data_IF_051863890850
#
_entry.id   IF_051863890850
#
_cell.length_a   1.000
_cell.length_b   1.000
_cell.length_c   1.000
_cell.angle_alpha   90.00
_cell.angle_beta   90.00
_cell.angle_gamma   90.00
#
_symmetry.space_group_name_H-M   'P 1'
#
loop_
_entity.id
_entity.type
_entity.pdbx_description
1 polymer ?
#
# COMPACT_ATOMS: atom_id res chain seq x y z
N UNK A 1 7.03 4.72 14.17
CA UNK A 1 6.92 4.64 12.87
C UNK A 1 6.48 3.54 12.67
N UNK A 2 5.04 3.18 11.75
CA UNK A 2 4.46 2.19 11.21
C UNK A 2 5.84 1.56 9.77
N UNK A 3 6.06 0.60 9.88
CA UNK A 3 6.30 0.25 8.24
C UNK A 3 5.86 -1.07 8.27
N UNK A 4 5.06 -1.10 7.20
CA UNK A 4 4.55 -2.69 7.13
C UNK A 4 5.52 -3.44 5.99
N UNK A 5 5.59 -4.49 6.43
CA UNK A 5 6.56 -5.88 5.77
C UNK A 5 5.41 -6.47 4.58
N UNK A 6 6.61 -6.52 3.65
CA UNK A 6 5.34 -7.06 2.31
C UNK A 6 5.25 -8.12 2.50
N UNK A 7 5.30 -9.11 3.63
CA UNK A 7 3.99 -10.11 4.20
C UNK A 7 3.32 -10.03 4.49
N UNK A 8 2.96 -8.53 5.31
CA UNK A 8 1.88 -8.27 6.23
C UNK A 8 0.72 -7.90 4.92
N UNK A 9 1.41 -7.23 3.85
CA UNK A 9 0.66 -6.88 2.88
C UNK A 9 -0.83 -7.55 2.58
N UNK A 10 -0.25 -8.97 2.34
CA UNK A 10 -1.01 -10.03 1.87
C UNK A 10 -2.03 -10.41 2.61
N UNK A 11 -1.97 -10.21 3.99
CA UNK A 11 -2.85 -10.48 5.16
C UNK A 11 -3.46 -9.78 5.26
N UNK A 12 -3.74 -7.99 4.42
CA UNK A 12 -4.02 -7.04 5.08
C UNK A 12 -5.72 -6.90 4.59
N UNK A 13 -6.48 -6.68 4.99
CA UNK A 13 -7.70 -6.11 4.13
C UNK A 13 -8.31 -5.34 3.44
N UNK A 14 -9.14 -5.07 2.60
CA UNK A 14 -9.37 -3.69 1.50
C UNK A 14 -9.35 -2.46 2.60
N UNK A 15 -9.96 -2.82 3.38
CA UNK A 15 -9.85 -1.32 4.25
C UNK A 15 -8.16 -0.63 4.26
N UNK A 16 -7.73 -1.57 5.52
CA UNK A 16 -6.51 -1.30 5.44
C UNK A 16 -5.55 -1.25 4.52
N UNK A 17 -5.86 -1.48 3.44
CA UNK A 17 -4.99 -1.44 2.37
C UNK A 17 -5.51 0.41 1.69
N UNK A 18 -6.54 0.35 1.84
CA UNK A 18 -6.93 1.98 1.35
C UNK A 18 -6.38 2.48 2.60
N UNK A 19 -6.25 2.50 3.56
CA UNK A 19 -6.08 3.17 5.01
C UNK A 19 -4.46 3.80 4.62
N UNK A 20 -3.93 2.68 4.24
CA UNK A 20 -2.47 2.70 4.40
C UNK A 20 -2.11 3.15 2.79
N UNK A 21 -2.59 3.35 1.81
CA UNK A 21 -2.45 3.92 0.38
C UNK A 21 -3.05 5.27 0.50
N UNK A 22 -3.79 5.78 1.43
CA UNK A 22 -3.90 7.08 1.54
C UNK A 22 -3.15 8.14 2.30
N UNK A 23 -2.35 7.31 3.24
CA UNK A 23 -1.47 7.99 4.32
C UNK A 23 -0.21 8.16 3.15
N UNK A 24 0.24 7.46 1.95
CA UNK A 24 0.37 7.77 1.72
C UNK A 24 0.57 8.65 0.07
N UNK A 25 -0.77 8.73 0.17
CA UNK A 25 -1.01 9.63 -1.03
C UNK A 25 -1.13 9.10 -2.37
N UNK A 26 -1.63 8.16 -1.96
CA UNK A 26 -1.46 6.81 -3.64
C UNK A 26 -3.10 6.53 -3.45
N UNK A 27 -3.63 6.19 -4.60
CA UNK A 27 -4.81 6.12 -5.54
C UNK A 27 -5.35 4.58 -4.97
N UNK A 28 -6.21 4.39 -4.41
CA UNK A 28 -7.48 3.50 -3.21
C UNK A 28 -8.03 3.19 -4.13
N UNK A 29 -8.34 3.17 -5.33
CA UNK A 29 -9.21 2.93 -6.11
C UNK A 29 -8.84 0.90 -6.77
N UNK A 30 -9.98 0.04 -7.11
CA UNK A 30 -9.25 -0.94 -7.54
C UNK A 30 -9.73 -2.02 -6.78
N UNK A 31 -9.09 -3.38 -7.24
CA UNK A 31 -9.13 -4.33 -6.32
C UNK A 31 -8.21 -3.93 -5.54
N UNK A 32 -8.83 -5.53 -4.23
CA UNK A 32 -7.84 -5.62 -3.66
C UNK A 32 -6.25 -6.24 -4.03
N UNK A 33 -6.32 -6.98 -5.25
CA UNK A 33 -5.07 -7.29 -6.06
C UNK A 33 -3.92 -6.10 -6.53
N UNK A 34 -4.84 -5.19 -6.52
CA UNK A 34 -4.25 -3.45 -7.37
C UNK A 34 -4.18 -3.10 -6.40
N UNK A 35 -4.72 -2.67 -5.24
CA UNK A 35 -4.33 -2.73 -3.79
C UNK A 35 -3.17 -3.07 -3.38
N UNK A 36 -3.41 -4.11 -3.31
CA UNK A 36 -1.81 -5.28 -2.37
C UNK A 36 -0.54 -4.36 -3.56
N UNK A 37 -0.40 -4.85 -5.04
CA UNK A 37 0.21 -4.51 -5.65
C UNK A 37 0.95 -2.66 -5.57
N UNK A 38 -0.02 -2.31 -5.55
CA UNK A 38 0.17 -0.14 -5.46
C UNK A 38 1.05 -0.70 -3.53
N UNK A 39 0.59 -0.84 -3.01
CA UNK A 39 0.82 -0.64 -1.40
C UNK A 39 2.80 -1.30 -1.76
N UNK A 40 2.32 -2.56 -2.28
CA UNK A 40 4.12 -3.38 -2.22
C UNK A 40 4.92 -2.64 -2.84
N UNK A 41 4.69 -1.92 -4.05
CA UNK A 41 5.74 -0.95 -4.73
C UNK A 41 5.72 0.35 -3.73
N UNK A 42 4.95 0.45 -3.43
CA UNK A 42 5.35 1.94 -2.18
C UNK A 42 6.49 1.57 -1.49
N UNK A 43 6.32 0.28 -1.17
CA UNK A 43 6.93 -0.30 0.04
C UNK A 43 8.36 -0.13 -0.50
N UNK A 44 8.61 -1.25 -1.41
CA UNK A 44 9.92 -1.08 -1.69
C UNK A 44 10.46 -0.19 -3.00
N UNK A 45 9.62 0.51 -3.17
CA UNK A 45 10.53 1.35 -4.26
C UNK A 45 9.78 2.86 -3.88
N UNK A 46 11.21 3.43 -3.05
CA UNK A 46 10.53 4.62 -2.58
C UNK A 46 10.15 5.79 -3.41
N UNK A 47 9.28 6.85 -3.30
CA UNK A 47 8.76 7.62 -4.03
C UNK A 47 8.97 8.23 -5.13
N UNK A 48 9.08 8.98 -6.21
CA UNK A 48 9.56 9.47 -7.00
C UNK A 48 9.77 10.95 -7.08
N UNK A 49 10.69 11.47 -7.04
CA UNK A 49 10.49 13.29 -7.17
C UNK A 49 10.62 13.41 -5.63
N UNK A 50 10.86 13.16 -4.53
CA UNK A 50 10.40 13.80 -3.20
C UNK A 50 11.11 15.31 -3.17
#
# INVERSE_FOLDING_TARGET
MASFLPDEVSGMKVNELKAALEERGLDTKGLKKDLEARLLEALVTPPPGG
#
